data_IF_871929581072
#
_entry.id   IF_871929581072
#
_cell.length_a   1.000
_cell.length_b   1.000
_cell.length_c   1.000
_cell.angle_alpha   90.00
_cell.angle_beta   90.00
_cell.angle_gamma   90.00
#
_symmetry.space_group_name_H-M   'P 1'
#
loop_
_entity.id
_entity.type
_entity.pdbx_description
1 polymer ?
#
# COMPACT_ATOMS: atom_id res chain seq x y z
N UNK A 1 3.61 3.48 11.27
CA UNK A 1 3.43 2.50 11.95
C UNK A 1 2.93 2.44 13.74
N UNK A 2 2.18 2.51 13.93
CA UNK A 2 1.14 2.11 15.63
C UNK A 2 1.64 1.39 15.84
N UNK A 3 1.93 1.76 17.20
CA UNK A 3 2.21 0.91 18.51
C UNK A 3 0.61 1.17 19.56
N UNK A 4 0.00 -0.24 19.57
CA UNK A 4 -0.86 -0.10 20.53
C UNK A 4 -0.62 -0.08 22.41
N UNK A 5 -1.53 -0.20 23.01
CA UNK A 5 -1.02 -0.37 24.25
C UNK A 5 -0.77 -1.75 24.20
N UNK A 6 -0.85 -2.79 23.93
CA UNK A 6 -0.45 -3.80 23.92
C UNK A 6 1.08 -4.25 23.43
N UNK A 7 1.61 -3.36 22.83
CA UNK A 7 2.51 -4.21 21.51
C UNK A 7 2.55 -4.20 20.38
N UNK A 8 1.06 -4.37 19.98
CA UNK A 8 1.20 -4.79 18.32
C UNK A 8 0.89 -3.39 17.48
N UNK A 9 1.45 -4.02 16.46
CA UNK A 9 1.72 -2.92 15.28
C UNK A 9 0.50 -2.97 14.38
N UNK A 10 0.30 -1.76 14.21
CA UNK A 10 -0.77 -1.51 12.72
C UNK A 10 -0.48 -0.31 12.25
N UNK A 11 -1.33 -1.05 10.72
CA UNK A 11 -0.80 -0.38 10.18
C UNK A 11 -2.35 -0.11 9.59
N UNK A 12 -2.43 1.00 8.61
CA UNK A 12 -4.16 1.63 8.51
C UNK A 12 -3.47 1.18 6.41
N UNK A 13 -4.47 0.05 6.44
CA UNK A 13 -4.54 -0.22 4.74
C UNK A 13 -5.59 0.14 4.06
N UNK A 14 -5.59 0.81 2.84
CA UNK A 14 -6.32 1.48 2.24
C UNK A 14 -6.90 0.82 1.47
N UNK A 15 -8.39 0.86 1.13
CA UNK A 15 -9.15 -0.32 0.31
C UNK A 15 -8.37 -0.53 -1.34
N UNK A 16 -8.53 0.59 -1.33
CA UNK A 16 -8.21 0.74 -2.87
C UNK A 16 -6.50 -0.13 -3.21
N UNK A 17 -5.60 -0.07 -2.34
CA UNK A 17 -4.47 -1.40 -2.07
C UNK A 17 -4.78 -2.54 -2.75
N UNK A 18 -6.27 -3.01 -2.16
CA UNK A 18 -6.38 -4.29 -2.64
C UNK A 18 -7.17 -4.27 -4.13
N UNK A 19 -7.48 -3.56 -4.55
CA UNK A 19 -8.23 -3.38 -5.96
C UNK A 19 -7.13 -3.56 -6.93
N UNK A 20 -5.76 -2.84 -6.75
CA UNK A 20 -4.66 -2.17 -7.38
C UNK A 20 -3.66 -3.62 -7.11
N UNK A 21 -3.77 -4.42 -6.70
CA UNK A 21 -2.81 -5.69 -6.16
C UNK A 21 -3.64 -6.60 -7.00
N UNK A 22 -5.01 -6.80 -7.14
CA UNK A 22 -5.86 -7.67 -7.08
C UNK A 22 -6.12 -7.35 -9.05
N UNK A 23 -5.27 -6.56 -9.78
CA UNK A 23 -5.30 -5.80 -11.16
C UNK A 23 -4.41 -7.22 -12.29
N UNK A 24 -4.94 -7.44 -12.94
CA UNK A 24 -4.49 -8.47 -14.05
C UNK A 24 -3.09 -7.95 -14.16
N UNK A 25 -2.81 -6.57 -14.69
CA UNK A 25 -1.68 -6.22 -15.34
C UNK A 25 -1.15 -5.98 -14.07
N UNK A 26 0.39 -7.23 -14.19
CA UNK A 26 1.08 -7.50 -13.42
C UNK A 26 2.42 -6.29 -13.50
N UNK A 27 2.53 -5.48 -14.39
CA UNK A 27 3.31 -4.90 -13.88
C UNK A 27 2.92 -2.94 -13.31
N UNK A 28 2.04 -2.80 -13.57
CA UNK A 28 1.06 -1.82 -12.25
C UNK A 28 1.09 -2.42 -10.97
N UNK A 29 0.78 -4.02 -10.63
CA UNK A 29 0.97 -4.24 -9.50
C UNK A 29 2.20 -4.31 -9.07
N UNK A 30 3.42 -4.28 -9.62
CA UNK A 30 4.68 -4.09 -9.61
C UNK A 30 5.47 -3.24 -9.09
N UNK A 31 4.61 -2.12 -9.60
CA UNK A 31 4.90 -0.93 -9.54
C UNK A 31 4.34 -0.39 -8.21
N UNK A 32 2.97 -0.70 -8.04
CA UNK A 32 2.40 -0.37 -6.55
C UNK A 32 3.32 -0.67 -5.55
N UNK A 33 3.84 -2.47 -5.47
CA UNK A 33 4.51 -2.67 -4.56
C UNK A 33 5.63 -2.35 -4.64
N UNK A 34 6.55 -1.67 -5.22
CA UNK A 34 7.43 -0.98 -5.22
C UNK A 34 7.49 0.16 -4.51
N UNK A 35 6.52 0.73 -4.96
CA UNK A 35 6.02 2.43 -4.18
C UNK A 35 5.59 1.96 -2.80
N UNK A 36 4.88 0.80 -2.04
CA UNK A 36 4.54 0.20 -1.07
C UNK A 36 5.89 0.23 -0.25
N UNK A 37 6.75 -0.56 -0.92
CA UNK A 37 8.23 -1.03 0.10
C UNK A 37 9.03 -0.14 0.57
N UNK A 38 8.71 1.40 -0.21
CA UNK A 38 9.44 2.66 0.37
C UNK A 38 8.96 3.35 1.31
N UNK A 39 7.17 3.24 1.02
CA UNK A 39 6.69 3.85 1.88
C UNK A 39 6.85 3.65 3.79
N UNK A 40 6.74 4.87 4.41
CA UNK A 40 6.84 4.69 5.93
C UNK A 40 5.11 4.32 6.72
N UNK A 41 4.15 4.89 5.49
CA UNK A 41 2.89 5.05 5.96
C UNK A 41 2.47 4.89 4.86
N UNK A 42 1.18 4.28 4.31
CA UNK A 42 -0.12 4.40 2.78
C UNK A 42 -0.23 5.73 2.46
N UNK A 43 -0.17 5.45 1.43
CA UNK A 43 -0.48 7.34 1.53
C UNK A 43 -1.45 6.45 0.00
N UNK A 44 -2.60 6.99 0.14
CA UNK A 44 -3.49 6.97 -1.49
C UNK A 44 -3.46 7.04 -2.64
N UNK A 45 -2.63 8.26 -2.63
CA UNK A 45 -2.72 9.46 -3.73
C UNK A 45 -1.15 8.76 -4.66
N UNK A 46 -0.28 8.50 -3.53
CA UNK A 46 1.25 7.81 -3.85
C UNK A 46 0.97 6.54 -4.48
N UNK A 47 0.14 5.94 -4.21
CA UNK A 47 -0.47 4.41 -4.06
C UNK A 47 -1.13 4.50 -5.84
N UNK A 48 -2.24 5.32 -6.31
CA UNK A 48 -2.71 5.86 -6.88
C UNK A 48 -2.04 6.14 -8.60
N UNK A 49 -0.77 6.94 -7.97
CA UNK A 49 -0.12 7.54 -8.73
C UNK A 49 0.77 6.39 -9.35
N UNK A 50 1.45 5.74 -8.79
CA UNK A 50 1.88 4.57 -9.16
C UNK A 50 1.80 3.19 -9.73
N UNK A 51 0.43 3.28 -9.62
CA UNK A 51 -1.03 2.15 -10.53
C UNK A 51 -0.71 3.28 -11.85
N UNK A 52 -0.31 4.55 -12.11
CA UNK A 52 -0.86 5.00 -13.32
C UNK A 52 0.63 4.59 -14.78
#
# INVERSE_FOLDING_TARGET
MLKDRFGASWQIVPTILYELMSDPDREKTNRVMEAMLKMKNLDVAELQAAAG
#
